data_IF_817674594926
#
_entry.id   IF_817674594926
#
_cell.length_a   1.000
_cell.length_b   1.000
_cell.length_c   1.000
_cell.angle_alpha   90.00
_cell.angle_beta   90.00
_cell.angle_gamma   90.00
#
_symmetry.space_group_name_H-M   'P 1'
#
loop_
_entity.id
_entity.type
_entity.pdbx_description
1 polymer ?
#
# COMPACT_ATOMS: atom_id res chain seq x y z
N UNK A 1 -20.12 -0.82 38.35
CA UNK A 1 -21.06 -1.66 37.83
C UNK A 1 -22.17 -0.51 37.18
N UNK A 2 -21.19 -0.04 35.68
CA UNK A 2 -21.95 0.46 34.46
C UNK A 2 -21.33 0.19 33.56
N UNK A 3 -20.89 -1.10 32.51
CA UNK A 3 -20.25 -2.22 31.85
C UNK A 3 -21.87 -2.36 31.45
N UNK A 4 -22.86 -2.36 30.68
CA UNK A 4 -23.84 -2.30 29.52
C UNK A 4 -24.87 -1.54 29.36
N UNK A 5 -23.84 -0.82 28.25
CA UNK A 5 -24.80 0.31 27.64
C UNK A 5 -24.33 0.00 25.93
N UNK A 6 -24.81 -0.49 25.07
CA UNK A 6 -24.45 -0.17 23.93
C UNK A 6 -24.25 -1.30 22.93
N UNK A 7 -25.02 -2.75 23.51
CA UNK A 7 -25.72 -3.85 22.44
C UNK A 7 -26.65 -3.13 21.92
N UNK A 8 -26.93 -1.72 21.22
CA UNK A 8 -28.18 -2.17 20.29
C UNK A 8 -27.74 -2.39 18.84
N UNK A 9 -28.78 -3.69 19.29
CA UNK A 9 -28.96 -4.77 17.99
C UNK A 9 -29.63 -3.28 16.80
N UNK A 10 -29.43 -3.35 15.90
CA UNK A 10 -29.82 -2.38 14.41
C UNK A 10 -30.59 -3.40 14.14
N UNK A 11 -31.55 -3.10 14.44
CA UNK A 11 -33.31 -3.87 14.04
C UNK A 11 -33.85 -3.05 12.61
N UNK A 12 -33.87 -3.72 11.51
CA UNK A 12 -35.06 -3.79 10.29
C UNK A 12 -34.29 -2.51 9.87
N UNK A 13 -33.18 -3.05 8.44
CA UNK A 13 -32.95 -1.87 7.63
C UNK A 13 -31.67 -2.90 6.53
N UNK A 14 -31.74 -2.76 5.56
CA UNK A 14 -30.61 -2.91 4.40
C UNK A 14 -29.35 -1.47 4.46
N UNK A 15 -28.61 -2.14 5.11
CA UNK A 15 -27.31 -0.88 4.66
C UNK A 15 -26.44 -1.63 3.55
N UNK A 16 -25.87 -0.85 2.72
CA UNK A 16 -24.90 -0.88 2.12
C UNK A 16 -23.26 -0.90 2.56
N UNK A 17 -23.16 -1.68 2.92
CA UNK A 17 -21.62 -1.19 3.08
C UNK A 17 -20.49 -1.33 2.19
N UNK A 18 -20.59 -2.09 1.27
CA UNK A 18 -19.48 -2.33 -0.07
C UNK A 18 -19.78 -2.89 -1.34
N UNK A 19 -19.17 -1.75 -2.71
CA UNK A 19 -19.16 -2.68 -3.68
C UNK A 19 -18.50 -2.49 -4.51
N UNK A 20 -18.35 -3.53 -5.66
CA UNK A 20 -17.33 -3.30 -6.55
C UNK A 20 -16.72 -1.88 -6.96
N UNK A 21 -14.96 -2.08 -7.01
CA UNK A 21 -14.62 -0.97 -7.11
C UNK A 21 -14.54 -0.74 -8.88
N UNK A 22 -14.67 0.53 -9.85
CA UNK A 22 -13.91 0.50 -11.35
C UNK A 22 -12.72 0.22 -11.22
N UNK A 23 -11.45 0.93 -10.66
CA UNK A 23 -10.34 0.91 -10.18
C UNK A 23 -9.67 -0.22 -10.44
N UNK A 24 -10.32 -1.34 -10.18
CA UNK A 24 -10.44 -2.59 -10.29
C UNK A 24 -10.33 -3.44 -11.58
N UNK A 25 -10.86 -2.78 -12.60
CA UNK A 25 -10.82 -3.14 -14.30
C UNK A 25 -9.15 -3.42 -14.60
N UNK A 26 -8.07 -2.54 -13.88
CA UNK A 26 -6.97 -2.20 -14.29
C UNK A 26 -6.41 -4.06 -14.35
N UNK A 27 -6.71 -5.15 -13.19
CA UNK A 27 -6.74 -6.41 -13.17
C UNK A 27 -6.78 -7.08 -14.24
N UNK A 28 -7.54 -7.13 -14.75
CA UNK A 28 -8.30 -7.89 -16.23
C UNK A 28 -7.43 -7.35 -17.16
N UNK A 29 -7.23 -5.99 -16.96
CA UNK A 29 -6.66 -5.27 -17.74
C UNK A 29 -5.07 -5.64 -18.41
N UNK A 30 -4.63 -5.69 -17.33
CA UNK A 30 -2.53 -6.07 -16.86
C UNK A 30 -2.83 -7.78 -17.48
N UNK A 31 -4.10 -8.46 -17.26
CA UNK A 31 -3.90 -10.23 -17.70
C UNK A 31 -3.93 -10.35 -18.78
N UNK A 32 -4.53 -9.17 -19.70
CA UNK A 32 -5.06 -9.32 -21.16
C UNK A 32 -3.92 -8.72 -21.74
N UNK A 33 -3.07 -7.88 -21.38
CA UNK A 33 -1.90 -7.24 -21.32
C UNK A 33 -0.94 -8.16 -21.87
N UNK A 34 -0.73 -9.08 -19.82
CA UNK A 34 0.03 -10.23 -20.46
C UNK A 34 -0.10 -11.45 -21.45
N UNK A 35 -1.25 -11.40 -21.83
CA UNK A 35 -1.83 -12.92 -22.80
C UNK A 35 -1.06 -11.95 -24.40
N UNK A 36 -1.56 -10.60 -24.64
CA UNK A 36 -0.99 -10.18 -25.78
C UNK A 36 0.43 -10.61 -26.01
N UNK A 37 1.28 -10.17 -24.73
CA UNK A 37 2.56 -10.35 -24.97
C UNK A 37 3.00 -11.52 -24.88
N UNK A 38 2.49 -12.30 -24.73
CA UNK A 38 3.12 -13.89 -24.55
C UNK A 38 2.61 -14.17 -25.83
N UNK A 39 1.47 -13.95 -26.95
CA UNK A 39 1.44 -13.79 -28.41
C UNK A 39 2.38 -13.28 -28.63
N UNK A 40 2.80 -11.94 -28.80
CA UNK A 40 4.13 -11.20 -29.67
C UNK A 40 4.98 -12.28 -29.19
N UNK A 41 5.29 -12.38 -28.01
CA UNK A 41 6.98 -13.43 -28.28
C UNK A 41 6.75 -14.64 -28.72
N UNK A 42 5.71 -15.26 -28.74
CA UNK A 42 5.48 -16.54 -29.73
C UNK A 42 5.71 -16.41 -31.13
N UNK A 43 5.00 -15.39 -31.60
CA UNK A 43 5.26 -14.44 -33.02
C UNK A 43 6.54 -13.82 -33.29
N UNK A 44 7.00 -13.28 -32.57
CA UNK A 44 8.35 -12.49 -32.61
C UNK A 44 9.60 -13.08 -32.64
N UNK A 45 9.37 -14.36 -31.78
CA UNK A 45 10.84 -14.72 -31.31
C UNK A 45 10.94 -15.66 -31.88
N UNK A 46 9.61 -17.16 -31.82
CA UNK A 46 9.72 -18.61 -32.05
C UNK A 46 8.74 -18.51 -33.16
N UNK A 47 8.61 -17.27 -34.25
CA UNK A 47 7.70 -17.15 -35.49
C UNK A 47 6.16 -18.18 -35.72
N UNK A 48 5.86 -18.42 -34.45
CA UNK A 48 4.45 -19.22 -34.49
C UNK A 48 3.54 -17.94 -34.43
N UNK A 49 2.73 -17.73 -35.91
CA UNK A 49 1.92 -16.77 -35.96
C UNK A 49 0.30 -17.32 -36.32
N UNK A 50 0.11 -18.82 -36.50
CA UNK A 50 -0.94 -19.75 -36.54
C UNK A 50 -1.62 -20.28 -35.58
N UNK A 51 -2.35 -20.99 -35.18
CA UNK A 51 -2.91 -22.06 -34.13
C UNK A 51 -1.60 -23.09 -34.07
N UNK A 52 -1.06 -23.43 -33.11
CA UNK A 52 -0.52 -24.57 -32.81
C UNK A 52 0.02 -25.19 -31.23
N UNK A 53 0.13 -26.24 -31.30
CA UNK A 53 0.18 -27.34 -30.22
C UNK A 53 1.65 -26.47 -29.58
N UNK A 54 2.32 -25.82 -29.48
CA UNK A 54 3.14 -25.32 -28.67
C UNK A 54 2.79 -23.78 -28.31
N UNK A 55 2.12 -23.61 -29.17
CA UNK A 55 0.68 -22.36 -28.43
C UNK A 55 -0.02 -22.65 -27.25
N UNK A 56 -0.98 -23.78 -27.73
CA UNK A 56 -1.93 -23.84 -26.89
C UNK A 56 -1.23 -24.13 -25.12
N UNK A 57 -0.24 -25.31 -25.26
CA UNK A 57 0.74 -25.47 -24.33
C UNK A 57 1.49 -24.38 -23.69
N UNK A 58 2.00 -23.35 -24.32
CA UNK A 58 2.28 -21.98 -23.13
C UNK A 58 1.35 -21.50 -22.86
N UNK A 59 -0.15 -21.82 -23.34
CA UNK A 59 -1.27 -20.68 -22.67
C UNK A 59 -1.94 -21.79 -21.62
N UNK A 60 -1.23 -22.78 -21.86
CA UNK A 60 -1.75 -23.76 -20.11
C UNK A 60 -1.38 -23.92 -19.31
N UNK A 61 0.38 -23.49 -19.74
CA UNK A 61 1.55 -23.58 -18.54
C UNK A 61 1.21 -22.14 -18.02
N UNK A 62 0.77 -20.88 -18.45
CA UNK A 62 0.36 -19.73 -18.35
C UNK A 62 -1.06 -20.16 -17.18
N UNK A 63 -1.66 -20.35 -17.72
CA UNK A 63 -2.72 -20.39 -16.94
C UNK A 63 -2.91 -21.46 -15.78
N UNK A 64 -2.14 -21.80 -15.38
CA UNK A 64 -1.32 -22.99 -14.12
C UNK A 64 -0.71 -22.16 -13.41
N UNK A 65 0.09 -21.46 -13.95
CA UNK A 65 1.30 -20.43 -13.50
C UNK A 65 -0.06 -19.42 -12.50
N UNK A 66 -0.85 -18.75 -13.22
CA UNK A 66 -1.78 -17.96 -12.78
C UNK A 66 -2.95 -18.36 -11.84
N UNK A 67 -3.18 -19.44 -11.96
CA UNK A 67 -3.94 -20.07 -11.14
C UNK A 67 -3.72 -20.46 -9.58
N UNK A 68 -2.49 -20.93 -9.77
CA UNK A 68 -1.48 -20.93 -8.08
C UNK A 68 -1.18 -19.60 -7.76
N UNK A 69 -0.88 -18.71 -8.50
CA UNK A 69 -0.96 -17.36 -7.96
C UNK A 69 -2.33 -16.83 -7.20
N UNK A 70 -3.24 -17.32 -7.17
CA UNK A 70 -4.46 -17.04 -6.82
C UNK A 70 -4.52 -15.41 -6.58
N UNK A 71 -4.54 -14.43 -7.14
CA UNK A 71 -4.60 -13.06 -7.72
C UNK A 71 -5.81 -12.78 -6.97
N UNK A 72 -7.35 -13.12 -7.37
CA UNK A 72 -8.28 -12.72 -6.55
C UNK A 72 -9.59 -13.25 -7.04
N UNK A 73 -10.91 -12.98 -6.47
CA UNK A 73 -12.05 -14.25 -6.40
C UNK A 73 -12.31 -14.45 -7.73
N UNK A 74 -11.64 -13.64 -8.88
CA UNK A 74 -11.98 -14.14 -10.13
C UNK A 74 -10.65 -15.34 -10.61
N UNK A 75 -9.84 -15.31 -10.43
CA UNK A 75 -8.40 -16.21 -10.90
C UNK A 75 -9.05 -17.43 -11.37
N UNK A 76 -9.44 -18.14 -10.52
CA UNK A 76 -10.25 -19.40 -11.57
C UNK A 76 -11.25 -19.43 -12.48
N UNK A 77 -11.76 -18.30 -12.75
CA UNK A 77 -12.97 -17.77 -13.68
C UNK A 77 -11.96 -17.88 -14.73
N UNK A 78 -11.01 -16.97 -14.53
CA UNK A 78 -10.16 -15.77 -15.65
C UNK A 78 -9.22 -17.57 -16.25
N UNK A 79 -8.89 -18.86 -15.20
CA UNK A 79 -7.84 -20.10 -15.74
C UNK A 79 -8.41 -20.58 -16.70
N UNK A 80 -9.91 -20.48 -16.23
CA UNK A 80 -10.72 -21.36 -17.17
C UNK A 80 -11.40 -20.97 -18.50
N UNK A 81 -11.63 -19.36 -18.80
CA UNK A 81 -11.79 -18.88 -20.26
C UNK A 81 -10.17 -19.12 -20.87
N UNK A 82 -9.09 -18.85 -19.95
CA UNK A 82 -7.74 -19.14 -20.23
C UNK A 82 -7.43 -20.54 -21.41
N UNK A 83 -7.56 -21.55 -20.13
CA UNK A 83 -7.84 -23.10 -20.86
C UNK A 83 -8.81 -23.29 -21.78
N UNK A 84 -9.76 -22.79 -21.79
CA UNK A 84 -10.62 -22.96 -22.76
C UNK A 84 -10.25 -22.08 -24.63
N UNK A 85 -9.24 -21.42 -24.05
CA UNK A 85 -9.05 -20.64 -25.77
C UNK A 85 -7.67 -21.38 -26.13
N UNK A 86 -7.11 -22.23 -25.20
CA UNK A 86 -5.98 -23.12 -25.43
C UNK A 86 -6.60 -24.41 -25.99
N UNK A 87 -8.07 -24.71 -25.29
CA UNK A 87 -8.37 -25.84 -25.82
C UNK A 87 -9.03 -25.86 -27.08
N UNK A 88 -9.94 -24.38 -27.26
CA UNK A 88 -10.33 -23.96 -28.92
C UNK A 88 -9.50 -23.85 -29.58
N UNK A 89 -7.71 -23.38 -29.51
CA UNK A 89 -6.91 -23.91 -30.33
C UNK A 89 -6.57 -24.85 -30.87
N UNK A 90 -6.76 -25.72 -29.79
CA UNK A 90 -5.80 -26.82 -30.60
C UNK A 90 -7.46 -28.09 -31.61
N UNK A 91 -8.59 -27.47 -30.65
CA UNK A 91 -10.10 -28.05 -31.51
C UNK A 91 -9.84 -27.36 -33.19
N UNK A 92 -9.58 -26.02 -33.33
CA UNK A 92 -9.33 -25.20 -34.64
C UNK A 92 -8.01 -26.21 -35.10
N UNK A 93 -6.86 -26.51 -34.79
CA UNK A 93 -5.67 -27.32 -35.37
C UNK A 93 -6.17 -28.72 -36.13
N UNK A 94 -7.24 -29.52 -35.18
CA UNK A 94 -7.91 -30.68 -35.96
C UNK A 94 -9.19 -30.00 -37.06
N UNK A 95 -9.21 -28.81 -37.39
CA UNK A 95 -10.53 -28.47 -38.21
C UNK A 95 -9.77 -27.77 -39.36
N UNK A 96 -10.56 -27.86 -40.54
CA UNK A 96 -10.23 -26.78 -41.50
C UNK A 96 -10.44 -25.80 -41.64
N UNK A 97 -11.25 -25.10 -40.15
CA UNK A 97 -10.80 -23.81 -40.02
C UNK A 97 -9.65 -22.88 -39.80
N UNK A 98 -9.71 -21.90 -40.79
CA UNK A 98 -9.09 -20.98 -41.25
C UNK A 98 -9.14 -20.09 -40.61
N UNK A 99 -8.68 -19.94 -38.31
CA UNK A 99 -9.14 -18.77 -37.89
C UNK A 99 -7.81 -18.31 -37.33
N UNK A 100 -7.06 -17.30 -37.37
CA UNK A 100 -6.31 -16.49 -37.14
C UNK A 100 -5.84 -16.77 -35.53
N UNK A 101 -4.86 -16.76 -34.88
CA UNK A 101 -4.53 -16.65 -33.25
C UNK A 101 -5.22 -15.97 -32.85
N UNK A 102 -4.89 -14.91 -33.46
CA UNK A 102 -4.76 -12.87 -33.14
C UNK A 102 -6.51 -13.27 -32.65
N UNK A 103 -7.02 -13.15 -33.64
CA UNK A 103 -8.78 -13.24 -33.18
C UNK A 103 -8.80 -14.07 -32.09
N UNK A 104 -8.50 -15.66 -31.98
CA UNK A 104 -8.72 -16.40 -30.91
C UNK A 104 -8.14 -15.62 -29.35
N UNK A 105 -6.72 -14.43 -29.27
CA UNK A 105 -6.62 -14.09 -28.04
C UNK A 105 -7.19 -12.97 -28.03
N UNK A 106 -7.80 -12.19 -29.03
CA UNK A 106 -8.64 -10.63 -29.21
C UNK A 106 -9.76 -10.92 -28.33
N UNK A 107 -10.62 -12.65 -28.51
CA UNK A 107 -11.34 -13.07 -28.25
C UNK A 107 -11.23 -13.26 -26.59
N UNK A 108 -10.32 -14.07 -26.53
CA UNK A 108 -10.08 -14.28 -24.87
C UNK A 108 -9.73 -13.20 -23.94
N UNK A 109 -8.82 -11.89 -24.72
CA UNK A 109 -8.93 -10.74 -23.76
C UNK A 109 -10.24 -9.48 -23.53
N UNK A 110 -11.04 -10.08 -24.91
CA UNK A 110 -12.56 -9.64 -24.30
C UNK A 110 -13.33 -10.05 -23.37
N UNK A 111 -13.29 -11.25 -23.53
CA UNK A 111 -14.31 -12.11 -22.23
C UNK A 111 -13.49 -12.01 -21.17
N UNK A 112 -12.22 -11.92 -21.10
CA UNK A 112 -11.71 -11.57 -19.48
C UNK A 112 -11.72 -10.09 -18.96
N UNK A 113 -12.00 -9.37 -19.77
CA UNK A 113 -12.53 -7.64 -20.15
C UNK A 113 -13.66 -7.66 -19.45
N UNK A 114 -15.14 -8.72 -20.08
CA UNK A 114 -16.47 -8.72 -19.82
C UNK A 114 -16.44 -9.13 -18.39
N UNK A 115 -15.75 -10.51 -17.94
CA UNK A 115 -15.89 -10.87 -16.83
C UNK A 115 -15.57 -10.29 -16.01
N UNK A 116 -14.14 -9.49 -15.69
CA UNK A 116 -13.80 -8.26 -15.02
C UNK A 116 -15.27 -7.03 -14.88
N UNK A 117 -15.48 -6.62 -15.44
CA UNK A 117 -16.76 -5.32 -15.63
C UNK A 117 -17.73 -6.49 -14.58
N UNK A 118 -18.44 -7.12 -15.25
CA UNK A 118 -19.70 -7.66 -14.91
C UNK A 118 -19.32 -7.80 -13.02
N UNK A 119 -17.77 -8.71 -12.85
CA UNK A 119 -17.78 -8.92 -11.26
C UNK A 119 -17.95 -7.73 -10.36
N UNK A 120 -17.35 -6.45 -11.02
CA UNK A 120 -17.47 -4.91 -10.34
C UNK A 120 -18.68 -4.85 -10.42
N UNK A 121 -19.86 -4.89 -11.07
CA UNK A 121 -20.94 -4.45 -11.18
C UNK A 121 -22.11 -5.86 -10.17
N UNK A 122 -21.38 -7.19 -10.20
CA UNK A 122 -21.91 -7.95 -9.23
C UNK A 122 -21.59 -7.74 -7.87
N UNK A 123 -20.67 -7.41 -7.35
CA UNK A 123 -19.98 -7.36 -5.99
C UNK A 123 -20.33 -6.56 -5.31
N UNK A 124 -21.16 -7.13 -4.11
CA UNK A 124 -21.58 -6.32 -2.79
C UNK A 124 -21.80 -6.57 -1.71
N UNK A 125 -21.18 -6.26 -0.63
CA UNK A 125 -21.63 -6.38 0.56
C UNK A 125 -22.65 -5.67 1.42
N UNK A 126 -23.71 -6.28 1.77
CA UNK A 126 -25.14 -5.75 2.79
C UNK A 126 -24.74 -5.89 4.15
N UNK A 127 -25.33 -5.14 4.68
CA UNK A 127 -25.91 -6.00 6.03
C UNK A 127 -27.58 -5.61 6.18
N UNK A 128 -27.90 -6.83 6.18
CA UNK A 128 -29.65 -7.40 6.15
C UNK A 128 -29.95 -8.08 7.34
N UNK A 129 -30.91 -6.93 8.49
CA UNK A 129 -31.10 -7.92 9.26
C UNK A 129 -30.26 -8.60 10.52
N UNK A 130 -29.12 -7.44 10.62
CA UNK A 130 -27.66 -7.88 11.54
C UNK A 130 -26.68 -8.59 10.71
N UNK A 131 -26.84 -9.21 9.95
CA UNK A 131 -26.02 -10.65 9.00
C UNK A 131 -25.47 -9.84 8.01
N UNK A 132 -24.52 -10.48 7.89
CA UNK A 132 -23.68 -10.02 6.66
C UNK A 132 -23.99 -10.66 5.34
N UNK A 133 -24.60 -9.95 4.24
CA UNK A 133 -24.61 -10.52 3.02
C UNK A 133 -23.74 -10.12 2.32
N UNK A 134 -22.83 -11.23 1.46
CA UNK A 134 -21.95 -11.11 0.37
C UNK A 134 -22.29 -11.36 -0.89
N UNK A 135 -22.20 -10.75 -1.73
CA UNK A 135 -22.16 -11.43 -3.06
C UNK A 135 -21.24 -11.02 -4.28
N UNK A 136 -20.52 -11.80 -4.78
CA UNK A 136 -20.07 -11.97 -5.80
C UNK A 136 -19.99 -13.23 -7.19
N UNK A 137 -19.16 -12.91 -8.54
CA UNK A 137 -20.18 -13.06 -9.53
C UNK A 137 -20.96 -14.59 -9.63
N UNK A 138 -20.31 -15.57 -8.97
CA UNK A 138 -21.32 -16.95 -8.76
C UNK A 138 -20.90 -17.38 -7.04
N UNK A 139 -21.30 -16.61 -6.04
CA UNK A 139 -21.45 -16.92 -4.85
C UNK A 139 -22.02 -16.18 -4.68
N UNK A 140 -23.31 -16.29 -3.36
CA UNK A 140 -23.98 -15.51 -2.43
C UNK A 140 -23.84 -15.85 -1.31
N UNK A 141 -22.58 -15.44 0.09
CA UNK A 141 -23.33 -16.46 1.17
C UNK A 141 -23.83 -15.29 2.22
N UNK A 142 -24.25 -15.90 3.58
CA UNK A 142 -24.81 -14.90 4.81
C UNK A 142 -23.68 -15.77 5.63
N UNK A 143 -23.36 -14.16 6.94
CA UNK A 143 -22.46 -14.48 7.86
C UNK A 143 -23.08 -13.97 8.91
N UNK A 144 -23.13 -14.91 10.27
CA UNK A 144 -23.26 -14.11 11.19
C UNK A 144 -22.38 -13.33 11.97
N UNK A 145 -22.39 -12.24 12.13
CA UNK A 145 -20.68 -10.94 12.68
C UNK A 145 -20.75 -11.48 13.52
N UNK A 146 -21.47 -12.45 14.58
CA UNK A 146 -20.55 -12.59 15.81
C UNK A 146 -19.53 -13.82 16.22
N UNK A 147 -19.44 -14.85 15.11
CA UNK A 147 -19.01 -15.97 14.70
C UNK A 147 -18.12 -15.53 13.65
N UNK A 148 -17.68 -14.38 12.78
CA UNK A 148 -17.14 -13.77 11.72
C UNK A 148 -15.78 -13.75 11.98
N UNK A 149 -14.73 -13.72 10.72
CA UNK A 149 -13.51 -13.56 11.35
C UNK A 149 -13.34 -12.31 9.90
N UNK A 150 -12.66 -11.15 9.82
CA UNK A 150 -12.10 -10.33 9.36
C UNK A 150 -10.61 -10.00 8.52
N UNK A 151 -10.28 -10.57 7.57
CA UNK A 151 -8.98 -9.83 7.04
C UNK A 151 -8.88 -9.73 5.66
N UNK A 152 -7.82 -8.50 5.42
CA UNK A 152 -7.77 -8.16 4.02
C UNK A 152 -6.38 -8.37 3.58
N UNK A 153 -6.26 -8.56 2.10
CA UNK A 153 -5.19 -8.91 1.05
C UNK A 153 -4.96 -7.69 -0.05
N UNK A 154 -4.26 -6.51 0.33
CA UNK A 154 -3.60 -6.00 -0.59
C UNK A 154 -3.15 -6.34 -1.92
N UNK A 155 -3.31 -6.88 -2.53
CA UNK A 155 -1.93 -7.48 -4.04
C UNK A 155 -1.75 -6.27 -4.80
N UNK A 156 -0.30 -5.75 -4.31
CA UNK A 156 0.82 -5.33 -5.22
C UNK A 156 -0.19 -4.14 -5.81
N UNK A 157 -0.30 -3.72 -6.96
CA UNK A 157 -0.55 -2.40 -7.76
C UNK A 157 -1.81 -1.91 -6.76
N UNK A 158 -2.85 -2.87 -6.13
CA UNK A 158 -4.05 -2.53 -5.81
C UNK A 158 -4.27 -1.70 -4.57
N UNK A 159 -2.51 -1.65 -3.99
CA UNK A 159 -2.87 -0.50 -3.09
C UNK A 159 -2.73 0.46 -3.01
N UNK A 160 -2.35 1.17 -4.46
CA UNK A 160 -1.94 2.20 -5.77
C UNK A 160 -3.67 3.10 -5.94
N UNK A 161 -4.31 2.16 -6.20
CA UNK A 161 -5.74 1.93 -6.70
C UNK A 161 -6.51 2.26 -5.24
N UNK A 162 -5.59 2.15 -4.13
CA UNK A 162 -6.73 1.94 -2.46
C UNK A 162 -8.00 0.87 -3.23
N UNK A 163 -7.89 -0.54 -3.83
CA UNK A 163 -8.80 -1.67 -3.96
C UNK A 163 -7.78 -2.82 -3.41
N UNK A 164 -9.00 -4.13 -3.16
CA UNK A 164 -8.04 -4.78 -2.59
C UNK A 164 -9.48 -5.49 -2.67
N UNK A 165 -8.73 -6.84 -1.71
CA UNK A 165 -9.57 -7.98 -1.37
C UNK A 165 -10.08 -7.92 0.45
N UNK A 166 -11.01 -8.09 0.35
CA UNK A 166 -11.94 -8.64 2.21
C UNK A 166 -12.37 -9.94 2.40
N UNK A 167 -11.88 -10.59 3.12
CA UNK A 167 -12.31 -12.27 3.27
C UNK A 167 -12.76 -12.22 4.22
N UNK A 168 -13.75 -12.62 4.49
CA UNK A 168 -14.67 -13.11 5.64
C UNK A 168 -14.58 -14.34 5.51
N UNK A 169 -14.46 -15.28 7.10
CA UNK A 169 -14.70 -16.87 7.48
C UNK A 169 -15.05 -16.99 8.61
N UNK A 170 -16.12 -17.99 8.13
CA UNK A 170 -16.35 -18.55 9.61
C UNK A 170 -15.81 -20.21 9.36
N UNK A 171 -16.42 -20.85 10.62
CA UNK A 171 -15.34 -22.00 11.00
C UNK A 171 -15.70 -23.21 9.46
N UNK A 172 -17.04 -23.49 8.85
CA UNK A 172 -17.39 -23.72 8.16
C UNK A 172 -17.43 -23.40 6.27
N UNK A 173 -16.60 -21.54 6.29
CA UNK A 173 -16.71 -21.07 5.16
C UNK A 173 -16.42 -19.89 5.27
N UNK A 174 -15.70 -19.92 3.58
CA UNK A 174 -14.64 -18.68 3.35
C UNK A 174 -15.27 -17.99 2.00
N UNK A 175 -15.42 -16.77 2.45
CA UNK A 175 -15.14 -15.68 0.74
C UNK A 175 -14.40 -14.81 0.70
N UNK A 176 -13.79 -14.62 -0.32
CA UNK A 176 -12.91 -13.81 -1.13
C UNK A 176 -13.71 -13.15 -1.91
N UNK A 177 -13.88 -11.15 -1.36
CA UNK A 177 -14.40 -10.25 -2.11
C UNK A 177 -13.51 -8.82 -2.95
N UNK A 178 -13.17 -9.47 -3.83
CA UNK A 178 -12.41 -8.83 -4.48
C UNK A 178 -12.18 -7.42 -5.06
N UNK A 179 -11.62 -6.77 -5.18
CA UNK A 179 -11.90 -5.21 -5.77
C UNK A 179 -12.82 -4.06 -4.92
N UNK A 180 -12.57 -4.27 -3.79
CA UNK A 180 -13.54 -3.29 -2.54
C UNK A 180 -12.44 -2.01 -2.94
N UNK A 181 -13.23 -0.88 -2.71
CA UNK A 181 -12.16 0.31 -2.33
C UNK A 181 -12.03 0.51 -1.11
N UNK A 182 -10.86 0.70 -0.29
CA UNK A 182 -10.40 1.12 0.89
C UNK A 182 -11.35 0.02 1.66
N UNK A 183 -10.27 -1.34 1.17
CA UNK A 183 -10.91 -2.53 2.18
C UNK A 183 -10.56 -2.25 3.79
N UNK A 184 -9.38 -1.67 3.96
CA UNK A 184 -9.11 -1.48 5.63
C UNK A 184 -10.33 -0.53 6.45
N UNK A 185 -10.71 0.52 5.02
CA UNK A 185 -11.94 0.80 6.06
C UNK A 185 -13.06 0.24 6.25
N UNK A 186 -13.11 -0.72 5.11
CA UNK A 186 -14.88 -1.31 5.19
C UNK A 186 -14.40 -2.40 6.38
N UNK A 187 -12.93 -3.35 6.65
CA UNK A 187 -13.20 -3.65 7.65
C UNK A 187 -13.24 -3.51 8.75
N UNK A 188 -13.00 -2.05 8.89
CA UNK A 188 -12.95 -1.38 10.77
C UNK A 188 -14.53 -0.93 10.69
N UNK A 189 -15.24 -1.03 9.90
CA UNK A 189 -16.19 -0.74 9.69
C UNK A 189 -17.32 -1.75 10.04
N UNK A 190 -16.76 -3.14 10.07
CA UNK A 190 -17.38 -4.54 10.21
C UNK A 190 -16.96 -4.24 11.63
N UNK A 191 -16.27 -4.27 12.12
CA UNK A 191 -15.54 -4.62 13.12
C UNK A 191 -16.03 -3.92 14.34
N UNK A 192 -16.15 -2.69 14.27
CA UNK A 192 -16.99 -1.29 14.69
C UNK A 192 -18.08 -1.57 15.01
N UNK A 193 -18.48 -1.80 14.16
CA UNK A 193 -20.07 -1.34 13.98
C UNK A 193 -21.42 -2.87 13.89
N UNK A 194 -20.11 -3.82 13.59
CA UNK A 194 -21.51 -4.63 13.18
C UNK A 194 -20.46 -6.13 14.08
N UNK A 195 -19.41 -5.68 14.57
CA UNK A 195 -18.98 -6.60 15.50
C UNK A 195 -18.69 -7.78 15.20
N UNK A 196 -18.07 -7.75 14.26
CA UNK A 196 -17.19 -8.82 13.09
C UNK A 196 -16.11 -8.87 13.96
N UNK A 197 -15.13 -9.75 14.11
CA UNK A 197 -14.09 -10.73 15.02
C UNK A 197 -12.73 -9.90 13.67
N UNK A 198 -11.63 -9.56 14.52
CA UNK A 198 -10.24 -9.35 13.55
C UNK A 198 -10.03 -10.55 13.25
N UNK A 199 -9.61 -10.83 12.04
CA UNK A 199 -8.63 -12.28 12.14
C UNK A 199 -7.32 -12.02 11.73
N UNK A 200 -6.48 -13.12 12.47
CA UNK A 200 -5.17 -12.49 12.91
C UNK A 200 -4.65 -12.73 11.34
N UNK A 201 -3.87 -12.11 11.08
CA UNK A 201 -3.01 -12.13 9.72
C UNK A 201 -1.18 -11.44 9.99
N UNK A 202 -0.55 -12.20 9.50
CA UNK A 202 0.61 -11.92 9.27
C UNK A 202 0.72 -10.86 7.95
N UNK A 203 1.68 -9.82 8.36
CA UNK A 203 1.99 -8.71 7.29
C UNK A 203 2.98 -9.45 5.96
N UNK A 204 3.14 -9.09 4.83
CA UNK A 204 3.59 -9.76 3.44
C UNK A 204 4.55 -8.53 3.08
N UNK A 205 5.83 -8.78 3.18
CA UNK A 205 6.66 -7.58 1.96
C UNK A 205 5.86 -7.73 0.56
N UNK A 206 5.35 -9.02 0.30
CA UNK A 206 4.96 -9.24 -1.08
C UNK A 206 4.24 -8.27 -1.88
N UNK A 207 2.92 -7.81 -0.83
CA UNK A 207 1.85 -6.40 -1.33
C UNK A 207 2.73 -5.32 -1.69
N UNK A 208 4.15 -4.66 -1.27
CA UNK A 208 5.19 -3.18 -1.46
C UNK A 208 6.28 -3.94 -2.58
N UNK A 209 6.84 -5.29 -2.03
CA UNK A 209 7.52 -5.27 -3.25
C UNK A 209 6.85 -5.27 -4.66
N UNK A 210 6.47 -5.74 -5.25
CA UNK A 210 5.49 -5.29 -6.53
C UNK A 210 5.75 -4.00 -7.09
N UNK A 211 5.34 -2.78 -5.63
CA UNK A 211 5.23 -1.27 -5.64
C UNK A 211 6.90 -1.01 -6.30
N UNK A 212 7.62 -1.73 -5.51
CA UNK A 212 9.17 -1.19 -5.62
C UNK A 212 9.87 -1.69 -6.88
N UNK A 213 9.83 -2.84 -7.36
CA UNK A 213 9.60 -3.40 -8.53
C UNK A 213 9.50 -2.71 -9.31
N UNK A 214 7.75 -2.32 -9.68
CA UNK A 214 7.47 -1.56 -10.83
C UNK A 214 7.86 -0.54 -11.13
N UNK A 215 7.78 0.34 -9.84
CA UNK A 215 8.64 1.56 -9.90
C UNK A 215 9.65 1.82 -10.49
N UNK A 216 11.14 0.47 -9.95
CA UNK A 216 12.25 0.78 -10.46
C UNK A 216 12.68 0.09 -11.98
N UNK A 217 11.72 -0.59 -12.51
CA UNK A 217 11.39 -0.87 -14.03
C UNK A 217 10.66 0.41 -14.76
N UNK A 218 9.77 1.03 -14.30
CA UNK A 218 9.13 2.19 -14.92
C UNK A 218 10.38 3.41 -14.73
N UNK A 219 10.85 3.55 -13.93
CA UNK A 219 12.27 4.78 -13.97
C UNK A 219 13.58 3.72 -15.30
N UNK A 220 13.84 2.30 -14.88
CA UNK A 220 14.77 1.86 -15.85
C UNK A 220 14.41 2.35 -17.19
N UNK A 221 13.26 1.90 -17.49
CA UNK A 221 12.62 2.11 -18.91
C UNK A 221 12.70 3.54 -19.64
N UNK A 222 12.24 4.39 -18.68
CA UNK A 222 12.35 5.61 -19.29
C UNK A 222 13.72 6.26 -18.91
N UNK A 223 14.67 5.72 -18.19
CA UNK A 223 16.00 6.07 -18.40
C UNK A 223 16.42 5.46 -19.77
N UNK A 224 16.36 4.33 -19.98
CA UNK A 224 16.85 3.95 -21.00
C UNK A 224 16.55 3.82 -22.64
N UNK A 225 14.99 4.60 -22.39
CA UNK A 225 14.32 5.29 -23.56
C UNK A 225 15.16 6.44 -23.84
N UNK A 226 15.14 7.13 -22.74
CA UNK A 226 16.12 8.62 -22.83
C UNK A 226 17.61 8.77 -23.39
N UNK A 227 17.87 7.08 -23.17
CA UNK A 227 19.41 7.56 -22.97
C UNK A 227 19.51 6.83 -24.58
N UNK A 228 18.64 5.61 -25.25
CA UNK A 228 18.74 5.28 -26.75
C UNK A 228 18.40 6.64 -27.94
N UNK A 229 17.46 7.40 -26.99
CA UNK A 229 16.77 9.07 -28.15
C UNK A 229 18.08 9.78 -27.98
N UNK A 230 18.71 9.84 -26.70
CA UNK A 230 19.98 11.03 -26.68
C UNK A 230 21.47 10.35 -27.51
N UNK A 231 21.41 8.99 -27.84
CA UNK A 231 22.37 8.08 -28.48
C UNK A 231 22.01 7.90 -29.61
N UNK A 232 21.02 7.86 -30.29
CA UNK A 232 20.33 8.03 -31.67
C UNK A 232 20.75 9.51 -32.16
N UNK A 233 20.42 10.47 -31.04
CA UNK A 233 20.48 11.84 -31.65
C UNK A 233 21.78 12.25 -31.78
N UNK A 234 22.66 11.26 -31.37
CA UNK A 234 24.35 12.19 -31.17
C UNK A 234 24.66 12.15 -32.82
N UNK A 235 25.82 13.25 -33.19
CA UNK A 235 26.42 13.41 -34.08
C UNK A 235 27.61 12.50 -34.09
N UNK A 236 27.69 11.93 -33.83
CA UNK A 236 29.20 11.14 -33.46
C UNK A 236 28.94 9.26 -33.05
N UNK A 237 30.18 8.87 -33.77
CA UNK A 237 30.05 7.17 -33.87
C UNK A 237 30.80 6.24 -32.85
N UNK A 238 30.94 5.48 -32.56
CA UNK A 238 31.73 4.46 -31.90
C UNK A 238 31.91 4.89 -30.16
N UNK A 239 32.82 4.64 -29.87
CA UNK A 239 32.89 5.45 -28.53
C UNK A 239 32.77 6.53 -28.10
N UNK A 240 33.15 7.00 -28.67
CA UNK A 240 33.00 9.13 -28.74
C UNK A 240 31.16 9.15 -28.38
N UNK A 241 30.57 8.15 -29.07
CA UNK A 241 29.39 8.66 -29.42
C UNK A 241 28.34 7.77 -27.93
N UNK A 242 28.73 6.64 -27.84
CA UNK A 242 28.56 6.26 -25.93
C UNK A 242 28.72 6.95 -24.56
N UNK A 243 30.04 7.77 -24.79
CA UNK A 243 30.63 8.25 -23.72
C UNK A 243 29.77 9.72 -23.60
N UNK A 244 29.84 10.41 -25.05
CA UNK A 244 29.14 11.54 -25.26
C UNK A 244 27.53 11.44 -24.70
N UNK A 245 26.92 10.39 -25.25
CA UNK A 245 25.46 10.61 -24.76
C UNK A 245 25.32 10.17 -23.29
N UNK A 246 26.04 9.48 -22.63
CA UNK A 246 26.21 9.05 -21.37
C UNK A 246 26.38 10.92 -20.13
N UNK A 247 27.42 11.47 -21.31
CA UNK A 247 27.43 13.05 -20.49
C UNK A 247 26.18 13.70 -20.83
N UNK A 248 25.49 13.81 -21.90
CA UNK A 248 24.60 14.16 -22.13
C UNK A 248 23.25 13.45 -21.35
N UNK A 249 23.33 12.35 -21.60
CA UNK A 249 22.38 11.97 -20.75
C UNK A 249 22.30 12.29 -19.11
N UNK A 250 23.51 12.08 -18.11
CA UNK A 250 23.51 13.25 -16.84
C UNK A 250 23.33 14.20 -16.66
N UNK A 251 23.44 15.26 -17.62
CA UNK A 251 23.46 16.84 -18.03
C UNK A 251 21.60 16.67 -17.93
N UNK A 252 20.83 15.89 -18.80
CA UNK A 252 19.75 15.99 -19.02
C UNK A 252 19.03 15.31 -17.84
N UNK A 253 18.99 14.58 -17.06
CA UNK A 253 18.86 14.52 -16.08
C UNK A 253 18.82 14.80 -14.54
N UNK A 254 19.98 15.75 -14.61
CA UNK A 254 20.00 16.74 -13.82
C UNK A 254 19.51 18.24 -14.29
N UNK A 255 19.02 18.38 -15.42
CA UNK A 255 17.78 19.49 -15.95
C UNK A 255 16.88 18.88 -15.31
N UNK A 256 15.88 18.16 -16.08
CA UNK A 256 14.71 17.30 -15.69
C UNK A 256 14.24 17.24 -14.09
N UNK A 257 15.12 16.70 -13.50
CA UNK A 257 14.84 16.86 -12.01
C UNK A 257 14.92 18.32 -11.48
N UNK A 258 15.49 19.26 -11.69
CA UNK A 258 15.82 20.35 -11.27
C UNK A 258 14.78 21.15 -12.04
N UNK A 259 13.47 21.02 -13.14
CA UNK A 259 12.00 21.47 -13.33
C UNK A 259 11.41 22.17 -11.87
N UNK A 260 11.47 23.13 -12.28
CA UNK A 260 10.43 24.00 -11.18
C UNK A 260 9.02 23.31 -11.15
N UNK A 261 8.21 22.69 -10.35
CA UNK A 261 6.93 22.32 -9.92
C UNK A 261 6.48 23.63 -9.23
N UNK A 262 5.03 23.98 -9.67
CA UNK A 262 4.21 25.03 -8.56
C UNK A 262 3.90 23.54 -7.26
N UNK A 263 3.54 24.66 -6.36
CA UNK A 263 3.50 24.19 -5.08
C UNK A 263 2.02 23.98 -5.37
N UNK A 264 1.24 22.68 -4.53
CA UNK A 264 -0.46 22.80 -4.61
C UNK A 264 -0.56 23.71 -4.05
N UNK A 265 -1.59 24.59 -4.11
CA UNK A 265 -2.22 26.18 -4.24
C UNK A 265 -3.10 25.98 -2.84
N UNK A 266 -3.59 25.00 -2.63
CA UNK A 266 -4.29 24.70 -1.52
C UNK A 266 -3.92 24.43 0.05
N UNK A 267 -4.09 24.91 1.16
CA UNK A 267 -3.06 24.12 2.45
C UNK A 267 -4.35 22.94 2.76
N UNK A 268 -3.79 22.23 2.70
CA UNK A 268 -3.95 20.51 3.48
C UNK A 268 -4.64 20.86 4.32
N UNK A 269 -4.99 21.38 5.12
CA UNK A 269 -5.18 21.37 6.82
C UNK A 269 -5.88 22.26 6.62
N UNK A 270 -6.45 23.31 6.11
CA UNK A 270 -7.37 24.83 6.09
C UNK A 270 -8.38 24.67 6.90
N UNK A 271 -9.28 23.05 6.62
CA UNK A 271 -10.32 22.59 7.39
C UNK A 271 -9.96 22.82 8.56
N UNK A 272 -8.97 22.59 9.21
CA UNK A 272 -8.20 22.24 10.62
C UNK A 272 -7.84 23.51 11.58
N UNK A 273 -7.88 24.94 10.89
CA UNK A 273 -6.84 25.49 11.41
C UNK A 273 -7.72 26.47 12.32
N UNK A 274 -9.09 26.13 12.75
CA UNK A 274 -9.86 26.47 13.82
C UNK A 274 -10.11 25.78 15.03
N UNK A 275 -8.93 24.42 14.95
CA UNK A 275 -8.55 23.39 15.73
C UNK A 275 -7.57 23.48 16.64
N UNK A 276 -7.53 23.57 17.86
CA UNK A 276 -5.83 23.60 18.46
C UNK A 276 -4.84 22.43 18.34
N UNK A 277 -3.97 23.37 17.75
CA UNK A 277 -2.69 22.62 17.40
C UNK A 277 -1.53 22.34 18.66
N UNK A 278 -1.99 20.73 18.99
CA UNK A 278 -1.00 20.41 19.80
C UNK A 278 0.66 20.14 19.72
N UNK A 279 1.09 19.97 18.65
CA UNK A 279 2.13 19.61 18.05
C UNK A 279 2.08 19.85 16.90
N UNK A 280 4.13 20.23 16.15
CA UNK A 280 3.93 20.19 14.80
C UNK A 280 5.05 19.48 14.68
N UNK A 281 5.49 18.46 13.63
CA UNK A 281 6.56 17.55 13.87
C UNK A 281 7.33 17.84 12.15
N UNK A 282 8.03 17.75 11.27
CA UNK A 282 8.56 17.63 9.99
C UNK A 282 7.30 17.90 9.17
N UNK A 283 6.78 16.80 8.71
CA UNK A 283 6.17 16.50 7.95
C UNK A 283 4.37 16.54 8.21
N UNK A 284 4.04 17.05 9.92
CA UNK A 284 2.90 16.79 10.08
C UNK A 284 2.49 17.68 11.06
N UNK A 285 1.39 18.08 11.04
CA UNK A 285 0.83 18.61 12.01
C UNK A 285 -0.15 17.59 12.59
N UNK A 286 -0.40 18.03 14.34
CA UNK A 286 -1.27 17.43 15.04
C UNK A 286 -2.22 18.81 15.57
N UNK A 287 -3.14 18.17 15.49
CA UNK A 287 -4.74 18.82 16.04
C UNK A 287 -5.64 18.45 17.13
N UNK A 288 -5.58 18.85 18.29
CA UNK A 288 -6.50 18.62 18.81
C UNK A 288 -7.82 18.56 18.53
N UNK A 289 -8.87 17.06 18.17
CA UNK A 289 -10.01 17.02 18.37
C UNK A 289 -11.12 17.08 19.80
N UNK A 290 -12.02 17.22 19.56
CA UNK A 290 -13.48 16.99 20.95
C UNK A 290 -13.25 14.98 21.29
N UNK A 291 -13.76 15.30 22.58
CA UNK A 291 -13.60 13.48 22.59
C UNK A 291 -12.71 12.30 22.45
N UNK A 292 -11.23 13.01 23.04
CA UNK A 292 -10.02 12.01 23.62
C UNK A 292 -9.27 11.60 22.33
N UNK A 293 -9.97 12.39 20.97
CA UNK A 293 -8.98 12.07 19.50
C UNK A 293 -8.44 13.03 19.02
N UNK A 294 -6.97 12.87 18.16
CA UNK A 294 -6.25 14.10 17.80
C UNK A 294 -6.04 13.61 15.96
N UNK A 295 -6.16 14.78 15.53
CA UNK A 295 -6.09 14.75 14.05
C UNK A 295 -4.90 14.85 13.40
N UNK A 296 -3.93 13.84 12.99
CA UNK A 296 -2.53 14.22 12.54
C UNK A 296 -3.00 14.27 10.62
N UNK A 297 -2.83 15.34 10.32
CA UNK A 297 -2.30 15.61 9.00
C UNK A 297 -0.72 15.83 8.37
N UNK A 298 -0.48 14.58 7.71
CA UNK A 298 0.74 15.03 6.93
C UNK A 298 0.61 15.51 5.35
N UNK A 299 2.01 16.55 5.31
CA UNK A 299 1.77 17.94 4.38
C UNK A 299 2.78 17.45 3.39
N UNK A 300 1.42 17.56 2.04
CA UNK A 300 2.50 17.79 0.75
C UNK A 300 4.01 18.36 0.22
N UNK A 301 4.73 17.93 -0.10
CA UNK A 301 6.08 19.11 -0.89
C UNK A 301 5.74 21.03 -0.72
N UNK A 302 6.38 21.52 0.04
CA UNK A 302 5.95 23.07 -0.22
C UNK A 302 4.73 23.32 0.51
N UNK A 303 4.10 22.14 1.51
CA UNK A 303 3.59 22.30 2.83
C UNK A 303 4.38 21.66 3.95
N UNK A 304 4.19 22.34 5.26
CA UNK A 304 5.19 21.85 6.44
C UNK A 304 6.35 21.95 5.78
N UNK A 305 7.47 20.79 6.72
CA UNK A 305 8.97 21.23 7.11
C UNK A 305 9.62 21.85 5.69
N UNK A 306 10.18 22.85 5.72
CA UNK A 306 10.66 23.68 4.08
C UNK A 306 11.89 23.46 3.87
N UNK A 307 12.67 22.84 4.54
CA UNK A 307 14.07 23.08 4.27
C UNK A 307 14.96 21.61 4.11
N UNK A 308 15.70 21.78 2.69
CA UNK A 308 16.60 20.38 2.65
C UNK A 308 17.95 20.67 2.27
N UNK A 309 18.62 21.67 2.80
CA UNK A 309 19.84 22.33 2.67
C UNK A 309 20.93 21.16 3.25
N UNK A 310 20.15 20.59 4.19
CA UNK A 310 21.47 19.15 4.38
C UNK A 310 21.33 17.77 3.78
N UNK A 311 20.00 17.78 3.05
CA UNK A 311 19.83 16.49 2.31
C UNK A 311 20.85 16.58 1.17
N UNK A 312 21.40 15.26 0.60
CA UNK A 312 22.36 15.31 -1.05
C UNK A 312 21.56 14.80 -1.87
N UNK A 313 20.19 15.31 -1.77
CA UNK A 313 19.58 15.14 -3.26
C UNK A 313 20.25 16.49 -4.11
N UNK A 314 20.83 15.90 -5.11
CA UNK A 314 21.39 16.55 -6.12
C UNK A 314 20.42 18.32 -6.74
N UNK A 315 20.08 19.43 -6.15
CA UNK A 315 19.55 20.18 -6.05
C UNK A 315 19.92 21.28 -6.90
N UNK A 316 20.00 22.09 -7.95
CA UNK A 316 20.46 23.68 -8.37
C UNK A 316 19.47 24.50 -7.91
N UNK A 317 20.27 25.07 -7.19
CA UNK A 317 19.82 26.56 -6.29
C UNK A 317 19.66 26.00 -4.73
N UNK A 318 18.27 26.14 -4.37
CA UNK A 318 17.55 26.65 -3.00
C UNK A 318 17.11 25.34 -2.88
N UNK A 319 17.47 24.44 -1.66
CA UNK A 319 16.94 23.15 -0.93
C UNK A 319 15.74 23.29 -0.37
N UNK A 320 15.17 24.74 -0.17
CA UNK A 320 14.09 25.57 0.52
C UNK A 320 13.23 24.82 -0.50
N UNK A 321 11.62 24.53 -0.09
CA UNK A 321 10.05 23.88 -0.31
C UNK A 321 9.51 25.51 0.06
N UNK A 322 9.10 25.91 -1.29
CA UNK A 322 8.63 27.25 -1.73
C UNK A 322 6.97 26.94 -2.41
N UNK A 323 6.70 27.95 -2.89
CA UNK A 323 5.97 27.91 -3.99
C UNK A 323 6.05 27.21 -5.79
N UNK A 324 7.46 27.22 -5.45
CA UNK A 324 8.01 25.99 -6.80
C UNK A 324 8.95 25.48 -6.33
N UNK A 325 9.24 23.93 -6.42
CA UNK A 325 9.79 23.22 -6.00
C UNK A 325 10.53 21.98 -6.91
N UNK A 326 11.94 22.01 -6.80
CA UNK A 326 12.89 21.12 -8.19
C UNK A 326 11.63 19.77 -8.12
N UNK A 327 11.40 19.03 -8.83
CA UNK A 327 10.85 17.70 -9.17
C UNK A 327 11.31 16.90 -8.42
N UNK A 328 12.45 16.27 -7.83
CA UNK A 328 13.24 15.36 -7.30
C UNK A 328 12.56 15.45 -6.15
N UNK A 329 12.63 17.00 -5.35
CA UNK A 329 12.16 17.08 -4.17
C UNK A 329 10.39 16.36 -4.09
N UNK A 330 9.69 16.79 -5.57
CA UNK A 330 8.47 16.41 -4.72
C UNK A 330 8.43 15.09 -5.16
N UNK A 331 9.38 14.22 -5.95
CA UNK A 331 9.41 12.43 -6.13
C UNK A 331 9.40 11.92 -4.47
N UNK A 332 10.09 12.85 -4.23
CA UNK A 332 11.22 12.41 -2.48
C UNK A 332 9.61 12.24 -1.77
N UNK A 333 9.29 13.63 -1.37
CA UNK A 333 7.86 13.41 -0.74
C UNK A 333 6.99 12.55 -1.00
N UNK A 334 6.55 12.64 -2.16
CA UNK A 334 5.50 11.88 -2.92
C UNK A 334 5.69 10.35 -2.69
N UNK A 335 7.03 9.54 -2.68
CA UNK A 335 7.03 8.29 -2.07
C UNK A 335 7.54 7.94 -0.55
N UNK A 336 7.82 9.22 0.13
CA UNK A 336 7.76 9.10 1.43
C UNK A 336 6.71 9.00 2.25
N UNK A 337 5.71 9.98 1.15
CA UNK A 337 4.22 9.92 1.77
C UNK A 337 3.25 8.94 1.98
N UNK A 338 3.80 7.75 0.59
CA UNK A 338 3.10 6.78 0.26
C UNK A 338 3.58 5.62 1.29
N UNK A 339 4.57 5.44 1.74
CA UNK A 339 5.42 5.12 2.77
C UNK A 339 4.73 5.31 4.10
N UNK A 340 4.64 6.47 3.88
CA UNK A 340 4.18 6.55 5.90
C UNK A 340 2.31 6.29 5.79
N UNK A 341 1.81 6.49 4.89
CA UNK A 341 0.09 5.86 4.60
C UNK A 341 -0.11 4.81 4.70
N UNK A 342 1.62 3.85 4.28
CA UNK A 342 1.26 1.81 3.78
C UNK A 342 1.47 1.70 5.72
N UNK A 343 2.33 2.85 6.40
CA UNK A 343 2.33 2.59 7.51
C UNK A 343 1.34 2.39 8.72
N UNK A 344 0.12 3.75 8.57
CA UNK A 344 -1.20 3.95 9.21
C UNK A 344 -1.87 2.93 8.78
N UNK A 345 -2.06 2.23 7.35
CA UNK A 345 -3.23 1.26 6.81
C UNK A 345 -2.89 0.38 8.18
N UNK A 346 -1.69 0.09 8.20
CA UNK A 346 -1.18 -1.43 8.69
C UNK A 346 -1.35 -1.00 10.29
N UNK A 347 -1.11 0.34 10.81
CA UNK A 347 -1.80 -0.01 12.03
C UNK A 347 -3.17 -0.22 12.71
N UNK A 348 -3.91 0.54 11.28
CA UNK A 348 -5.19 0.45 11.20
C UNK A 348 -5.75 -1.55 11.35
N UNK A 349 -4.91 -1.59 10.97
CA UNK A 349 -5.44 -3.51 10.71
C UNK A 349 -4.48 -4.46 12.21
N UNK A 350 -3.77 -3.86 12.64
CA UNK A 350 -3.09 -4.39 13.45
C UNK A 350 -3.20 -3.96 15.06
N UNK A 351 -3.62 -2.82 15.07
CA UNK A 351 -4.08 -2.31 16.22
C UNK A 351 -5.00 -2.93 17.26
N UNK A 352 -5.52 -4.30 16.78
CA UNK A 352 -6.16 -5.09 17.78
C UNK A 352 -5.50 -6.40 18.10
N UNK A 353 -4.14 -6.34 17.37
CA UNK A 353 -2.75 -7.34 17.87
C UNK A 353 -2.08 -6.90 18.68
N UNK A 354 -1.74 -5.48 18.39
CA UNK A 354 -0.47 -4.83 19.37
C UNK A 354 -1.45 -4.17 20.15
N UNK A 355 -0.73 -4.42 21.25
CA UNK A 355 -1.60 -4.05 22.61
C UNK A 355 -1.25 -2.14 22.56
N UNK A 356 0.04 -1.97 22.46
CA UNK A 356 0.38 -0.55 22.86
C UNK A 356 0.60 0.91 21.51
N UNK A 357 -0.33 0.18 20.72
CA UNK A 357 -0.94 0.95 19.37
C UNK A 357 -2.25 1.53 19.78
N UNK A 358 -2.50 2.99 20.18
CA UNK A 358 -3.70 3.91 20.45
C UNK A 358 -4.56 3.56 18.95
N UNK A 359 -6.08 3.61 19.36
CA UNK A 359 -6.93 3.06 18.01
C UNK A 359 -6.54 4.22 16.79
N UNK A 360 -6.37 3.79 15.87
CA UNK A 360 -6.32 4.93 14.99
C UNK A 360 -7.78 4.47 13.56
N UNK A 361 -8.08 5.77 13.23
CA UNK A 361 -9.01 6.00 12.41
C UNK A 361 -8.19 6.49 10.62
N UNK A 362 -8.35 6.43 9.79
CA UNK A 362 -8.43 7.08 8.41
C UNK A 362 -9.48 7.84 8.23
N UNK A 363 -9.16 9.73 7.88
CA UNK A 363 -10.44 9.78 7.56
C UNK A 363 -10.51 10.34 5.92
N UNK A 364 -12.05 10.08 6.26
CA UNK A 364 -12.75 10.68 4.54
C UNK A 364 -12.94 11.36 4.21
N UNK A 365 -12.36 11.26 2.83
CA UNK A 365 -12.35 12.48 2.19
C UNK A 365 -10.69 13.42 2.27
N UNK A 366 -10.53 13.16 3.35
CA UNK A 366 -8.80 13.79 3.31
C UNK A 366 -7.54 13.13 3.50
N UNK A 367 -7.07 13.30 2.07
CA UNK A 367 -5.59 12.58 1.71
C UNK A 367 -4.97 12.87 2.83
N UNK A 368 -3.71 11.97 3.02
CA UNK A 368 -2.69 12.04 4.18
C UNK A 368 -2.65 12.23 5.71
N UNK A 369 -4.33 12.05 6.20
CA UNK A 369 -4.88 12.63 7.24
C UNK A 369 -5.02 11.47 8.10
N UNK A 370 -5.42 10.96 8.92
CA UNK A 370 -5.74 9.71 10.31
C UNK A 370 -5.76 10.60 11.73
N UNK A 371 -6.94 10.25 12.39
CA UNK A 371 -7.05 10.25 13.90
C UNK A 371 -6.53 9.17 14.73
N UNK A 372 -6.25 9.55 15.73
CA UNK A 372 -5.30 8.68 17.01
C UNK A 372 -6.25 9.02 18.00
N UNK A 373 -6.45 7.74 19.00
CA UNK A 373 -6.76 8.47 20.40
C UNK A 373 -5.74 9.01 20.96
N UNK A 374 -6.22 9.84 21.95
CA UNK A 374 -5.25 11.08 22.31
C UNK A 374 -4.46 10.29 23.86
N UNK A 375 -3.41 10.41 23.72
CA UNK A 375 -2.57 9.51 24.94
C UNK A 375 -1.96 10.50 25.70
N UNK A 376 -2.14 11.20 27.38
CA UNK A 376 -2.29 12.52 27.74
C UNK A 376 -0.91 12.51 28.48
N UNK A 377 0.12 11.59 29.12
CA UNK A 377 1.38 11.09 29.80
C UNK A 377 2.16 11.04 29.31
N UNK A 378 3.17 12.18 28.78
CA UNK A 378 4.81 12.05 28.32
C UNK A 378 5.40 11.16 28.59
N UNK A 379 6.10 10.48 27.96
CA UNK A 379 6.93 9.37 28.68
C UNK A 379 8.69 9.99 28.91
N UNK A 380 8.43 10.28 30.20
CA UNK A 380 9.56 10.75 31.11
C UNK A 380 9.64 10.50 32.41
N UNK A 381 10.67 10.92 32.81
CA UNK A 381 10.71 9.87 34.04
C UNK A 381 10.10 9.92 34.79
N UNK A 382 9.45 11.24 35.35
CA UNK A 382 7.86 11.10 36.35
C UNK A 382 7.03 10.63 36.39
N UNK A 383 6.17 9.91 34.61
CA UNK A 383 5.47 9.39 34.12
C UNK A 383 5.56 8.05 33.80
N UNK A 384 7.16 7.65 34.17
CA UNK A 384 7.83 6.11 33.90
C UNK A 384 7.22 4.94 34.58
N UNK A 385 6.39 3.84 33.75
CA UNK A 385 5.82 2.41 34.60
C UNK A 385 7.61 2.06 35.03
N UNK A 386 7.06 1.01 36.17
CA UNK A 386 7.89 -0.08 36.57
C UNK A 386 8.43 -1.01 36.13
N UNK A 387 7.67 -1.74 34.99
CA UNK A 387 7.21 -2.53 33.90
C UNK A 387 7.98 -2.49 32.63
N UNK A 388 8.45 -0.83 32.16
CA UNK A 388 9.17 -0.68 31.03
C UNK A 388 9.36 -1.51 30.52
N UNK A 389 10.31 -2.56 30.57
CA UNK A 389 11.03 -3.44 29.84
C UNK A 389 10.15 -4.38 29.79
N UNK A 390 9.13 -4.85 30.21
CA UNK A 390 8.46 -6.34 30.41
C UNK A 390 7.57 -5.67 29.19
N UNK A 391 6.51 -4.59 29.29
CA UNK A 391 5.72 -3.95 28.29
C UNK A 391 6.59 -3.49 26.81
N UNK A 392 7.68 -2.84 26.55
CA UNK A 392 8.95 -3.15 25.48
C UNK A 392 8.56 -4.76 25.09
N UNK A 393 9.34 -5.87 25.71
CA UNK A 393 9.56 -6.99 25.57
C UNK A 393 7.71 -7.77 24.87
N UNK A 394 6.61 -7.12 25.83
CA UNK A 394 5.44 -7.76 24.95
C UNK A 394 5.35 -6.96 23.81
N UNK A 395 5.39 -5.71 23.09
CA UNK A 395 5.43 -5.34 21.88
C UNK A 395 6.49 -5.77 21.33
N UNK A 396 7.45 -5.89 21.30
CA UNK A 396 8.47 -6.94 20.34
C UNK A 396 7.90 -8.30 20.20
N UNK A 397 7.43 -8.80 20.80
CA UNK A 397 6.33 -10.19 20.38
C UNK A 397 5.57 -10.05 19.54
N UNK A 398 4.66 -9.07 20.19
CA UNK A 398 3.55 -8.59 19.29
C UNK A 398 3.78 -8.22 17.83
N UNK A 399 4.89 -7.77 17.74
CA UNK A 399 5.03 -7.27 15.89
C UNK A 399 6.01 -8.03 15.47
N UNK A 400 6.73 -9.05 16.37
CA UNK A 400 7.34 -10.34 15.71
C UNK A 400 6.35 -11.09 14.90
N UNK A 401 5.36 -11.52 15.66
CA UNK A 401 3.73 -12.28 15.61
C UNK A 401 3.56 -12.00 14.58
N UNK A 402 3.21 -10.97 14.20
CA UNK A 402 2.77 -10.19 13.07
C UNK A 402 3.55 -9.51 11.93
N UNK A 403 4.63 -9.98 12.14
CA UNK A 403 5.88 -9.63 10.90
C UNK A 403 5.81 -8.67 10.47
N UNK A 404 6.02 -7.59 11.73
CA UNK A 404 6.54 -6.15 11.56
C UNK A 404 7.35 -5.71 12.32
N UNK A 405 7.95 -4.26 12.17
CA UNK A 405 9.20 -3.60 12.71
C UNK A 405 7.90 -2.33 13.35
N UNK A 406 8.15 -1.59 14.03
CA UNK A 406 7.90 0.03 14.19
C UNK A 406 9.29 0.95 14.36
N UNK A 407 9.17 2.03 12.92
CA UNK A 407 10.30 2.77 13.42
C UNK A 407 9.99 4.14 13.64
N UNK A 408 11.05 4.88 13.74
CA UNK A 408 10.99 5.94 14.48
C UNK A 408 10.54 6.79 15.99
N UNK A 409 10.99 5.17 16.74
CA UNK A 409 10.34 5.24 17.99
C UNK A 409 11.54 6.21 18.50
N UNK A 410 11.20 7.35 19.06
CA UNK A 410 12.25 7.99 20.28
C UNK A 410 11.15 8.19 21.11
N UNK A 411 11.93 8.83 22.30
CA UNK A 411 11.23 9.25 23.37
C UNK A 411 9.49 9.97 23.44
N UNK A 412 9.95 10.70 22.70
CA UNK A 412 8.36 11.86 22.71
C UNK A 412 7.31 11.12 21.37
N UNK A 413 7.63 9.69 20.85
CA UNK A 413 7.29 9.35 19.93
C UNK A 413 6.08 8.04 20.84
N UNK A 414 6.67 7.85 22.30
CA UNK A 414 5.75 6.83 23.36
C UNK A 414 5.12 8.32 24.24
N UNK A 415 4.36 7.31 24.75
CA UNK A 415 3.29 8.33 25.63
C UNK A 415 2.79 7.04 26.84
N UNK A 416 2.01 7.55 28.12
CA UNK A 416 1.85 6.19 28.96
C UNK A 416 0.25 6.70 28.78
N UNK A 417 -0.26 6.25 28.62
CA UNK A 417 -2.10 5.82 29.40
C UNK A 417 -2.29 6.39 30.47
N UNK A 418 -3.56 6.28 31.13
CA UNK A 418 -4.03 6.11 32.50
C UNK A 418 -3.69 4.83 33.17
N UNK A 419 -3.74 3.73 32.46
CA UNK A 419 -3.19 2.46 33.06
C UNK A 419 -1.79 2.15 33.12
N UNK A 420 -0.86 3.36 32.87
CA UNK A 420 0.56 3.40 33.19
C UNK A 420 1.31 2.24 31.54
N UNK A 421 0.33 1.81 30.95
CA UNK A 421 0.63 0.98 29.78
C UNK A 421 1.53 2.13 28.47
N UNK A 422 2.55 1.62 28.27
CA UNK A 422 3.07 2.41 27.09
C UNK A 422 2.14 2.50 25.50
N UNK A 423 2.27 3.44 25.27
CA UNK A 423 1.39 3.99 23.63
C UNK A 423 2.51 4.13 22.60
N UNK A 424 3.04 3.55 22.07
CA UNK A 424 3.93 4.06 20.49
C UNK A 424 2.95 5.02 20.16
N UNK A 425 2.79 6.66 19.80
CA UNK A 425 1.81 7.45 19.41
C UNK A 425 2.19 7.82 17.98
N UNK A 426 3.35 7.32 17.85
CA UNK A 426 3.83 7.98 16.68
C UNK A 426 4.68 6.55 16.01
N UNK A 427 5.26 6.66 14.52
CA UNK A 427 6.28 5.39 14.26
C UNK A 427 5.23 5.00 12.98
N UNK A 428 5.81 4.40 12.59
CA UNK A 428 5.01 3.74 11.36
C UNK A 428 5.43 1.71 10.83
N UNK A 429 4.62 1.61 10.88
CA UNK A 429 4.58 -0.19 11.17
C UNK A 429 5.35 -0.60 9.74
N UNK A 430 6.70 -1.14 9.29
CA UNK A 430 6.79 -2.21 8.33
C UNK A 430 7.21 -3.51 8.12
N UNK A 431 7.68 -3.90 7.36
CA UNK A 431 7.65 -5.87 7.18
C UNK A 431 9.55 -5.12 6.76
N UNK A 432 10.20 -6.46 6.98
CA UNK A 432 11.49 -6.33 6.94
C UNK A 432 12.33 -6.34 6.00
N UNK A 433 11.84 -6.18 4.54
CA UNK A 433 12.29 -6.15 3.42
C UNK A 433 12.35 -4.65 3.08
N UNK A 434 11.05 -3.73 3.69
CA UNK A 434 10.85 -1.85 3.75
C UNK A 434 11.66 -1.57 4.34
N UNK A 435 12.07 -1.90 5.71
CA UNK A 435 12.73 -1.55 6.96
C UNK A 435 13.83 -1.31 6.14
N UNK A 436 14.74 -2.68 5.17
CA UNK A 436 15.65 -2.44 4.60
C UNK A 436 15.38 -1.10 3.40
N UNK A 437 14.97 -1.20 2.46
CA UNK A 437 14.70 -0.08 1.73
C UNK A 437 14.34 1.24 2.28
N UNK A 438 13.67 1.36 3.25
CA UNK A 438 13.73 3.05 4.04
C UNK A 438 15.22 3.19 4.69
N UNK A 439 16.13 2.38 5.22
CA UNK A 439 17.09 2.42 5.97
C UNK A 439 17.91 2.75 4.50
N UNK A 440 17.99 2.17 3.22
CA UNK A 440 18.79 2.76 2.37
C UNK A 440 18.38 3.97 1.57
N UNK A 441 16.67 4.61 1.46
CA UNK A 441 16.52 5.73 0.77
C UNK A 441 16.74 6.64 1.81
N UNK A 442 16.84 6.66 3.02
CA UNK A 442 17.27 7.91 3.99
C UNK A 442 18.66 7.46 3.92
N UNK A 443 19.22 6.62 4.04
CA UNK A 443 20.79 7.31 3.96
C UNK A 443 21.66 7.91 3.02
N UNK A 444 20.71 7.89 1.94
CA UNK A 444 21.16 8.30 0.12
C UNK A 444 20.65 9.47 0.29
N UNK A 445 19.42 10.09 0.74
CA UNK A 445 18.66 11.32 0.87
C UNK A 445 18.98 12.04 1.82
N UNK A 446 19.22 11.88 3.41
CA UNK A 446 19.23 12.15 4.41
C UNK A 446 20.57 12.20 5.48
N UNK A 447 21.93 11.27 4.61
CA UNK A 447 22.98 10.66 5.41
C UNK A 447 23.87 11.24 6.04
N UNK A 448 23.64 12.69 6.14
CA UNK A 448 24.29 14.04 7.00
C UNK A 448 23.75 13.78 8.17
N UNK A 449 22.33 13.84 8.48
CA UNK A 449 21.65 13.82 9.63
C UNK A 449 20.92 12.75 10.71
N UNK A 450 20.98 11.29 9.74
CA UNK A 450 20.48 10.03 10.35
C UNK A 450 22.05 9.44 9.96
N UNK A 451 23.00 8.46 11.05
CA UNK A 451 23.64 7.42 10.47
C UNK A 451 23.23 6.08 10.54
N UNK A 452 21.83 6.13 11.10
CA UNK A 452 21.25 4.84 10.70
C UNK A 452 20.21 4.43 11.49
N UNK A 453 19.29 3.39 11.67
CA UNK A 453 18.67 2.59 12.67
C UNK A 453 19.54 2.05 13.60
N UNK A 454 18.82 2.23 14.92
CA UNK A 454 18.90 1.15 16.14
C UNK A 454 18.30 0.81 16.66
N UNK A 455 17.80 -0.42 17.35
CA UNK A 455 17.11 -1.13 18.24
C UNK A 455 16.50 0.02 19.42
N UNK A 456 15.51 0.07 20.60
CA UNK A 456 15.12 0.40 20.90
C UNK A 456 15.73 -0.27 22.12
N UNK A 457 16.34 -0.08 23.26
CA UNK A 457 16.47 -0.90 24.68
C UNK A 457 17.05 -2.30 24.13
N UNK A 458 17.56 -2.55 23.02
CA UNK A 458 17.70 -3.64 22.84
C UNK A 458 16.73 -4.47 21.56
N UNK A 459 15.43 -4.00 22.00
CA UNK A 459 14.56 -5.03 21.31
C UNK A 459 14.62 -4.60 19.41
N UNK A 460 14.60 -5.62 18.86
CA UNK A 460 15.45 -5.43 17.35
C UNK A 460 13.83 -4.70 16.39
N UNK A 461 13.06 -5.47 17.01
CA UNK A 461 11.31 -4.86 16.17
C UNK A 461 11.14 -3.47 16.42
N UNK A 462 11.41 -2.80 17.71
CA UNK A 462 11.61 -1.43 17.80
C UNK A 462 12.77 -0.75 17.73
N UNK A 463 12.87 0.28 16.53
CA UNK A 463 13.80 0.80 16.42
C UNK A 463 13.44 2.47 16.03
N UNK A 464 14.53 3.17 16.46
CA UNK A 464 14.92 4.79 15.95
C UNK A 464 15.95 5.05 14.83
N UNK A 465 15.57 6.07 14.58
CA UNK A 465 16.79 7.14 13.97
C UNK A 465 17.84 7.06 15.21
N UNK A 466 18.99 7.07 14.62
CA UNK A 466 20.35 7.60 15.23
C UNK A 466 20.37 9.48 14.37
N UNK A 467 19.61 10.20 15.54
CA UNK A 467 19.76 11.01 15.06
C UNK A 467 19.97 11.78 16.77
N UNK A 468 19.81 13.23 16.12
CA UNK A 468 19.78 14.05 17.32
C UNK A 468 18.37 13.79 18.17
N UNK A 469 17.66 13.35 18.56
CA UNK A 469 16.12 13.05 19.05
C UNK A 469 16.72 12.30 20.35
N UNK A 470 16.20 12.89 21.54
CA UNK A 470 16.55 11.90 22.73
C UNK A 470 15.59 10.44 22.34
N UNK A 471 16.67 9.15 23.22
CA UNK A 471 16.50 7.96 22.92
C UNK A 471 15.29 8.11 23.90
N UNK A 472 14.56 6.42 24.25
CA UNK A 472 14.21 5.72 25.15
C UNK A 472 15.13 5.66 26.42
N UNK A 473 16.37 5.41 25.46
CA UNK A 473 17.88 4.73 26.68
C UNK A 473 17.94 6.06 27.56
N UNK A 474 17.84 7.46 27.31
CA UNK A 474 18.61 8.34 27.22
C UNK A 474 17.49 9.35 28.47
N UNK A 475 16.25 8.72 28.38
CA UNK A 475 14.94 8.80 29.71
C UNK A 475 15.44 7.98 30.98
N UNK A 476 15.88 6.74 30.79
CA UNK A 476 15.95 5.41 31.46
C UNK A 476 16.90 5.34 32.57
N UNK A 477 18.09 6.55 32.03
CA UNK A 477 19.24 6.46 32.44
C UNK A 477 19.38 7.43 33.87
#
# INVERSE_FOLDING_TARGET
MALIVGRLRYMGGSQLVARGAWGWILNPIFLSTEILFIDFILSKWFFIETCSIVGSFVLFVFATIYSWLDFSSQTKLQTYVICMAAIFELGILSSELMIDRTLIQLSLCTAILVCGVFHILVLKLRIIDGSIHSRSLFRAKKFNPENTTVEIREPGISIIMKTGDLILRNDNSKIRLSGLKNPDLIRRKLIDKFGVLPHFQRATWAGTLWIFLFLIIVIAVIECCLFILINQAMPANGVTQSVGSLAVWFIANMCILNVRIPRYPNDPADDLRHQTKIAEGMWTEIFHEKDGWVTKQFFRCGWGHNDYTEHRVPVIGSKICGKWNPLVLVIIHSAMLIYQMIGVKRRIVYQDFIRALPKTKLEVRAPYRYSQQWVENEFVSENMPQDVHSQMSDLQEDLSRVGLFIDDMHAANFRIDQGSKIQAIDGELYTDGEVFVKSLLVRLVDGHRVEGMSPVLGYDRIVRWVDHRASVDDILR
#
